data_IF_838367191188
#
_entry.id   IF_838367191188
#
_cell.length_a   1.000
_cell.length_b   1.000
_cell.length_c   1.000
_cell.angle_alpha   90.00
_cell.angle_beta   90.00
_cell.angle_gamma   90.00
#
_symmetry.space_group_name_H-M   'P 1'
#
loop_
_entity.id
_entity.type
_entity.pdbx_description
1 polymer ?
#
# COMPACT_ATOMS: atom_id res chain seq x y z
N UNK A 1 -7.31 24.11 -10.18
CA UNK A 1 -8.68 24.02 -9.66
C UNK A 1 -8.86 22.13 -10.22
N UNK A 2 -9.36 21.33 -9.33
CA UNK A 2 -9.33 20.19 -9.79
C UNK A 2 -11.11 20.08 -10.40
N UNK A 3 -11.42 19.61 -11.40
CA UNK A 3 -12.31 19.44 -12.39
C UNK A 3 -13.09 17.99 -11.33
N UNK A 4 -14.53 18.22 -11.59
CA UNK A 4 -15.36 17.78 -11.09
C UNK A 4 -14.76 16.01 -11.33
N UNK A 5 -14.91 15.76 -12.73
CA UNK A 5 -14.25 14.63 -13.14
C UNK A 5 -13.28 13.84 -12.20
N UNK A 6 -12.43 14.75 -11.82
CA UNK A 6 -11.07 14.24 -11.66
C UNK A 6 -11.07 13.96 -10.28
N UNK A 7 -12.25 14.37 -9.44
CA UNK A 7 -12.58 14.08 -8.18
C UNK A 7 -13.08 13.07 -8.05
N UNK A 8 -14.74 12.75 -9.10
CA UNK A 8 -14.83 11.57 -9.31
C UNK A 8 -14.08 10.16 -9.71
N UNK A 9 -12.97 10.05 -10.70
CA UNK A 9 -12.20 9.50 -11.20
C UNK A 9 -11.47 8.66 -10.22
N UNK A 10 -10.73 9.91 -9.18
CA UNK A 10 -9.91 9.58 -7.49
C UNK A 10 -11.12 8.42 -6.93
N UNK A 11 -12.30 8.74 -6.92
CA UNK A 11 -12.95 8.61 -5.75
C UNK A 11 -13.46 6.84 -6.15
N UNK A 12 -13.67 6.54 -7.62
CA UNK A 12 -13.40 5.32 -8.41
C UNK A 12 -12.13 4.49 -8.25
N UNK A 13 -11.39 5.21 -8.10
CA UNK A 13 -10.19 4.35 -7.97
C UNK A 13 -9.87 4.22 -6.55
N UNK A 14 -10.38 5.15 -5.43
CA UNK A 14 -10.37 4.91 -3.91
C UNK A 14 -11.38 3.83 -4.00
N UNK A 15 -12.46 3.27 -3.99
CA UNK A 15 -13.22 2.69 -3.90
C UNK A 15 -12.85 1.07 -4.49
N UNK A 16 -12.86 0.84 -5.28
CA UNK A 16 -11.98 -0.03 -6.25
C UNK A 16 -10.67 -0.53 -5.48
N UNK A 17 -9.88 -0.24 -5.46
CA UNK A 17 -8.87 -0.38 -4.93
C UNK A 17 -9.23 -0.79 -2.82
N UNK A 18 -10.36 -0.50 -2.32
CA UNK A 18 -10.48 -1.10 -0.85
C UNK A 18 -11.54 -2.05 -0.93
N UNK A 19 -12.24 -2.44 -2.09
CA UNK A 19 -13.31 -3.30 -2.12
C UNK A 19 -13.32 -4.14 -3.20
N UNK A 20 -12.24 -3.57 -4.47
CA UNK A 20 -12.55 -4.21 -6.10
C UNK A 20 -13.46 -3.86 -6.45
N UNK A 21 -13.27 -4.17 -8.08
CA UNK A 21 -14.51 -3.66 -9.35
C UNK A 21 -15.94 -4.20 -8.98
N UNK A 22 -16.01 -5.35 -8.09
CA UNK A 22 -17.46 -5.91 -8.48
C UNK A 22 -18.88 -5.34 -8.15
N UNK A 23 -19.19 -4.38 -7.12
CA UNK A 23 -20.19 -3.69 -7.11
C UNK A 23 -20.25 -2.49 -7.90
N UNK A 24 -18.92 -1.88 -8.67
CA UNK A 24 -19.18 -1.02 -9.55
C UNK A 24 -20.12 -0.97 -10.74
N UNK A 25 -20.82 0.14 -11.37
CA UNK A 25 -20.95 0.36 -13.03
C UNK A 25 -20.15 0.24 -13.75
N UNK A 26 -20.45 -0.75 -14.54
CA UNK A 26 -19.31 -1.18 -16.09
C UNK A 26 -18.19 -0.24 -16.19
N UNK A 27 -18.71 0.91 -16.08
CA UNK A 27 -17.81 2.32 -16.84
C UNK A 27 -17.05 2.67 -15.85
N UNK A 28 -17.48 2.43 -14.54
CA UNK A 28 -16.68 2.64 -13.39
C UNK A 28 -15.60 1.95 -13.17
N UNK A 29 -16.10 0.56 -13.30
CA UNK A 29 -14.79 -0.60 -13.09
C UNK A 29 -13.84 -0.74 -14.00
N UNK A 30 -14.19 0.04 -15.59
CA UNK A 30 -13.41 -0.04 -16.79
C UNK A 30 -12.52 1.52 -16.11
N UNK A 31 -12.97 2.38 -15.42
CA UNK A 31 -12.20 3.47 -15.74
C UNK A 31 -11.05 3.33 -14.01
N UNK A 32 -11.49 2.53 -13.15
CA UNK A 32 -10.84 2.18 -12.12
C UNK A 32 -9.12 0.78 -12.28
N UNK A 33 -10.27 0.25 -13.26
CA UNK A 33 -8.99 -0.92 -14.01
C UNK A 33 -7.67 0.05 -15.06
N UNK A 34 -8.04 0.54 -15.19
CA UNK A 34 -7.29 1.71 -16.12
C UNK A 34 -6.62 2.28 -15.42
N UNK A 35 -7.06 3.16 -14.44
CA UNK A 35 -6.22 4.48 -13.27
C UNK A 35 -5.10 3.69 -12.51
N UNK A 36 -6.18 2.62 -11.97
CA UNK A 36 -5.05 1.35 -10.73
C UNK A 36 -4.41 0.45 -11.68
N UNK A 37 -4.22 0.80 -13.60
CA UNK A 37 -3.35 -0.49 -14.21
C UNK A 37 -3.84 -1.84 -13.80
N UNK A 38 -5.15 -2.37 -13.56
CA UNK A 38 -5.41 -3.34 -13.45
C UNK A 38 -6.12 -3.87 -15.06
N UNK A 39 -5.17 -4.79 -15.36
CA UNK A 39 -5.38 -4.71 -16.87
C UNK A 39 -6.07 -6.54 -16.54
N UNK A 40 -5.98 -7.19 -15.90
CA UNK A 40 -6.39 -8.37 -15.17
C UNK A 40 -8.02 -8.37 -14.99
N UNK A 41 -8.31 -6.94 -14.12
CA UNK A 41 -9.70 -7.01 -13.98
C UNK A 41 -10.56 -6.43 -15.12
N UNK A 42 -10.02 -5.71 -16.51
CA UNK A 42 -10.43 -5.53 -17.84
C UNK A 42 -10.49 -7.00 -18.39
N UNK A 43 -9.83 -7.56 -17.97
CA UNK A 43 -9.88 -9.43 -19.16
C UNK A 43 -10.70 -10.34 -18.32
N UNK A 44 -11.05 -10.30 -16.95
CA UNK A 44 -12.39 -10.42 -16.43
C UNK A 44 -13.67 -10.40 -16.96
N UNK A 45 -13.83 -9.25 -17.36
CA UNK A 45 -14.53 -8.63 -17.87
C UNK A 45 -14.68 -8.78 -19.49
N UNK A 46 -13.82 -9.78 -20.26
CA UNK A 46 -14.08 -9.57 -21.33
C UNK A 46 -13.62 -7.87 -21.94
N UNK A 47 -12.77 -7.35 -21.32
CA UNK A 47 -12.55 -5.94 -21.96
C UNK A 47 -10.94 -6.15 -23.11
N UNK A 48 -10.60 -5.65 -23.60
CA UNK A 48 -9.59 -4.34 -24.01
C UNK A 48 -8.73 -3.29 -23.54
N UNK A 49 -8.22 -2.89 -23.49
CA UNK A 49 -7.22 -1.83 -23.09
C UNK A 49 -8.39 -0.73 -23.64
N UNK A 50 -8.35 -1.08 -25.51
CA UNK A 50 -8.42 -0.26 -26.26
C UNK A 50 -10.14 -0.14 -26.24
N UNK A 51 -10.89 -1.14 -26.28
CA UNK A 51 -12.20 -1.34 -26.08
C UNK A 51 -12.81 0.06 -24.65
N UNK A 52 -12.15 -0.32 -23.21
CA UNK A 52 -12.17 0.49 -22.23
C UNK A 52 -11.86 1.53 -22.36
N UNK A 53 -10.99 2.09 -23.39
CA UNK A 53 -10.65 3.46 -23.65
C UNK A 53 -11.71 4.12 -24.26
N UNK A 54 -12.39 3.61 -25.25
CA UNK A 54 -13.17 3.90 -26.28
C UNK A 54 -14.54 3.82 -25.24
N UNK A 55 -14.57 3.38 -24.50
CA UNK A 55 -16.01 3.14 -23.69
C UNK A 55 -16.03 4.22 -22.51
N UNK A 56 -14.89 4.83 -22.03
CA UNK A 56 -15.04 5.74 -21.16
C UNK A 56 -14.93 7.14 -21.48
N UNK A 57 -14.52 7.00 -23.23
CA UNK A 57 -14.81 8.05 -24.07
C UNK A 57 -13.60 9.29 -23.66
N UNK A 58 -13.42 10.06 -24.21
CA UNK A 58 -11.97 11.06 -24.91
C UNK A 58 -11.98 11.97 -23.67
N UNK A 59 -13.24 12.69 -23.05
CA UNK A 59 -12.57 13.24 -21.79
C UNK A 59 -12.42 12.72 -20.43
N UNK A 60 -12.55 11.57 -20.30
CA UNK A 60 -12.17 11.13 -18.86
C UNK A 60 -10.57 10.59 -19.54
N UNK A 61 -10.64 9.69 -20.57
CA UNK A 61 -9.15 9.15 -21.27
C UNK A 61 -8.19 10.80 -20.64
N UNK A 62 -8.35 12.06 -21.33
CA UNK A 62 -7.64 13.02 -21.00
C UNK A 62 -6.82 13.38 -20.11
N UNK A 63 -7.96 12.83 -18.73
CA UNK A 63 -7.93 12.86 -17.45
C UNK A 63 -6.98 11.56 -16.76
N UNK A 64 -7.39 10.60 -17.09
CA UNK A 64 -6.09 9.44 -16.66
C UNK A 64 -4.92 9.51 -16.06
N UNK A 65 -4.24 9.65 -17.18
CA UNK A 65 -2.88 10.14 -16.44
C UNK A 65 -2.51 11.12 -15.39
N UNK A 66 -3.49 12.14 -15.32
CA UNK A 66 -3.44 12.80 -13.74
C UNK A 66 -4.30 12.75 -13.10
N UNK A 67 -5.31 12.13 -12.85
CA UNK A 67 -5.97 11.33 -11.89
C UNK A 67 -4.80 9.77 -11.30
N UNK A 68 -4.46 9.16 -12.39
CA UNK A 68 -3.42 8.04 -11.93
C UNK A 68 -2.48 8.83 -10.75
N UNK A 69 -1.51 9.79 -11.45
CA UNK A 69 -0.60 10.63 -10.62
C UNK A 69 -1.05 10.91 -9.44
N UNK A 70 -2.18 11.67 -9.15
CA UNK A 70 -2.81 11.85 -8.01
C UNK A 70 -2.88 11.17 -6.78
N UNK A 71 -3.69 9.63 -7.87
CA UNK A 71 -3.81 8.23 -6.84
C UNK A 71 -2.69 7.91 -5.93
N UNK A 72 -1.68 7.86 -6.73
CA UNK A 72 -0.60 7.21 -6.43
C UNK A 72 0.74 8.18 -5.45
N UNK A 73 0.16 9.18 -5.79
CA UNK A 73 0.93 10.77 -4.60
C UNK A 73 -0.16 10.22 -3.29
N UNK A 74 -1.64 10.01 -3.17
CA UNK A 74 -2.48 9.90 -2.11
C UNK A 74 -2.28 8.79 -1.75
N UNK A 75 -1.90 7.44 -2.16
CA UNK A 75 -1.74 6.19 -1.61
C UNK A 75 -0.26 6.16 -1.39
N UNK A 76 0.75 6.70 -2.02
CA UNK A 76 2.11 6.77 -1.28
C UNK A 76 1.85 7.66 -0.15
N UNK A 77 1.56 8.96 0.09
CA UNK A 77 1.17 9.24 1.38
C UNK A 77 0.90 8.66 2.68
N UNK A 78 -0.31 7.77 1.97
CA UNK A 78 -1.20 7.26 2.67
C UNK A 78 -0.08 5.97 3.33
N UNK A 79 0.55 5.22 2.88
CA UNK A 79 1.82 4.44 2.95
C UNK A 79 2.97 4.96 3.94
N UNK A 80 3.34 6.20 3.57
CA UNK A 80 4.32 6.81 4.54
C UNK A 80 3.55 7.36 6.11
N UNK A 81 2.82 7.03 6.12
CA UNK A 81 2.25 6.72 7.87
C UNK A 81 2.13 6.09 8.65
N UNK A 82 3.24 4.99 7.82
CA UNK A 82 3.50 4.09 8.89
C UNK A 82 4.66 3.92 8.07
N UNK A 83 5.74 3.62 9.50
CA UNK A 83 7.26 3.49 9.32
C UNK A 83 7.42 2.53 10.50
N UNK A 84 9.00 2.21 10.75
CA UNK A 84 9.27 1.37 11.71
C UNK A 84 10.20 2.00 11.68
N UNK A 85 11.30 1.90 13.13
CA UNK A 85 12.38 1.63 13.34
C UNK A 85 13.17 0.61 14.23
N UNK A 86 14.41 0.36 14.39
CA UNK A 86 15.32 -0.41 15.11
C UNK A 86 16.23 0.24 15.48
N UNK A 87 16.36 0.29 17.22
CA UNK A 87 16.65 1.30 17.70
C UNK A 87 17.45 -0.32 18.68
N UNK A 88 19.44 0.52 18.15
CA UNK A 88 19.99 -0.53 19.02
C UNK A 88 20.47 -0.12 20.56
N UNK A 89 20.47 -0.74 20.97
CA UNK A 89 20.77 -0.80 23.01
C UNK A 89 21.99 -0.45 23.75
N UNK A 90 22.48 0.64 23.18
CA UNK A 90 23.84 1.44 23.58
C UNK A 90 24.21 0.84 24.95
N UNK A 91 24.16 0.38 25.67
CA UNK A 91 24.41 -0.13 27.26
C UNK A 91 24.29 -1.91 27.42
N UNK A 92 23.68 -2.33 26.30
CA UNK A 92 23.29 -3.76 25.97
C UNK A 92 23.55 -4.30 24.57
N UNK A 93 24.88 -4.79 24.20
CA UNK A 93 25.37 -5.04 22.72
C UNK A 93 24.84 -6.49 22.69
N UNK A 94 24.09 -6.17 21.25
CA UNK A 94 23.07 -7.41 20.93
C UNK A 94 21.85 -7.00 21.56
N UNK A 95 21.43 -6.44 22.14
CA UNK A 95 20.06 -5.82 22.07
C UNK A 95 19.45 -4.69 21.02
N UNK A 96 18.04 -4.88 20.47
CA UNK A 96 17.16 -4.21 19.37
C UNK A 96 16.37 -4.22 19.82
N UNK A 97 15.24 -2.59 20.15
CA UNK A 97 14.21 -2.61 20.13
C UNK A 97 13.39 -1.85 18.59
N UNK A 98 12.63 -3.26 18.32
CA UNK A 98 11.92 -2.81 17.19
C UNK A 98 10.52 -1.33 17.48
N UNK A 99 10.51 -0.89 16.77
CA UNK A 99 9.30 0.53 17.03
C UNK A 99 8.60 0.48 15.95
N UNK A 100 6.94 -0.13 15.77
CA UNK A 100 6.29 0.25 14.96
C UNK A 100 5.27 1.81 14.89
N UNK A 101 5.09 2.76 13.93
CA UNK A 101 5.16 3.78 14.13
C UNK A 101 3.81 3.83 13.00
N UNK A 102 3.20 4.54 13.61
CA UNK A 102 1.66 4.89 12.80
C UNK A 102 1.59 6.28 13.22
N UNK A 103 1.70 7.33 12.02
CA UNK A 103 1.95 8.71 11.76
C UNK A 103 2.50 9.54 12.77
N UNK A 104 3.96 8.84 12.86
CA UNK A 104 4.78 9.00 14.01
C UNK A 104 4.83 8.69 15.53
N UNK A 105 3.45 7.80 15.42
CA UNK A 105 3.26 7.59 16.99
C UNK A 105 3.72 6.07 17.28
N UNK A 106 4.53 5.81 18.18
CA UNK A 106 4.32 4.04 18.44
C UNK A 106 3.29 3.15 18.75
N UNK A 107 2.37 2.17 17.89
CA UNK A 107 1.59 1.52 17.88
C UNK A 107 1.72 0.06 18.22
N UNK A 108 3.33 -0.37 18.21
CA UNK A 108 3.67 -1.43 18.76
C UNK A 108 5.20 -1.90 18.29
N UNK A 109 5.89 -3.30 19.26
CA UNK A 109 7.20 -2.92 18.98
C UNK A 109 7.46 -4.52 19.51
N UNK A 110 9.03 -4.56 19.60
CA UNK A 110 9.47 -5.86 20.59
C UNK A 110 10.44 -5.62 20.79
N UNK A 111 11.35 -6.27 21.55
CA UNK A 111 12.82 -6.16 21.89
C UNK A 111 13.41 -7.62 21.57
N UNK A 112 14.52 -7.99 20.75
CA UNK A 112 15.24 -8.80 20.00
C UNK A 112 16.56 -8.60 20.62
N UNK A 113 16.87 -10.00 21.33
CA UNK A 113 17.80 -9.83 22.45
C UNK A 113 18.72 -10.92 22.26
N UNK A 114 20.25 -11.41 22.23
CA UNK A 114 20.72 -12.18 22.14
C UNK A 114 21.18 -12.54 23.62
N UNK A 115 20.97 -12.28 24.31
CA UNK A 115 21.46 -12.87 25.65
C UNK A 115 20.06 -12.62 26.32
N UNK A 116 19.88 -13.07 27.18
CA UNK A 116 18.62 -13.51 28.25
C UNK A 116 17.98 -14.68 28.58
N UNK A 117 17.16 -15.18 29.22
CA UNK A 117 16.18 -16.52 29.44
C UNK A 117 15.70 -17.47 28.70
N UNK A 118 15.41 -16.75 27.53
CA UNK A 118 14.78 -16.82 26.18
C UNK A 118 15.20 -16.80 25.06
N UNK A 119 16.73 -16.05 25.05
CA UNK A 119 17.04 -15.51 23.71
C UNK A 119 17.32 -16.62 22.89
N UNK A 120 16.40 -15.90 21.16
CA UNK A 120 16.59 -17.31 20.09
C UNK A 120 17.89 -17.16 19.58
N UNK A 121 18.41 -15.79 19.64
CA UNK A 121 19.08 -15.30 18.51
C UNK A 121 20.83 -16.13 18.70
N UNK A 122 21.43 -16.60 17.60
CA UNK A 122 22.85 -16.79 17.45
C UNK A 122 23.79 -15.90 17.30
N UNK A 123 23.24 -14.60 17.14
CA UNK A 123 24.27 -13.50 16.61
C UNK A 123 23.66 -12.18 16.82
N UNK A 124 24.19 -11.25 16.68
CA UNK A 124 23.72 -9.34 16.97
C UNK A 124 23.50 -9.49 15.87
N UNK A 125 23.50 -9.88 14.16
CA UNK A 125 22.85 -9.71 13.35
C UNK A 125 21.80 -10.58 13.22
N UNK A 126 21.78 -11.50 13.57
CA UNK A 126 20.39 -12.31 13.66
C UNK A 126 18.98 -12.08 14.20
N UNK A 127 19.45 -10.86 15.26
CA UNK A 127 18.17 -10.42 16.15
C UNK A 127 17.87 -9.26 15.33
N UNK A 128 19.04 -8.65 14.42
CA UNK A 128 18.88 -7.28 13.92
C UNK A 128 17.84 -8.02 12.63
N UNK A 129 18.64 -8.73 11.69
CA UNK A 129 17.52 -9.35 10.56
C UNK A 129 16.26 -9.65 10.91
N UNK A 130 15.85 -10.10 11.94
CA UNK A 130 14.16 -10.44 12.52
C UNK A 130 13.60 -9.28 13.25
N UNK A 131 14.02 -8.33 14.20
CA UNK A 131 14.10 -7.06 13.85
C UNK A 131 13.25 -6.59 12.54
N UNK A 132 14.29 -6.63 11.75
CA UNK A 132 14.00 -5.91 10.19
C UNK A 132 13.02 -6.94 9.60
N UNK A 133 12.94 -8.03 9.21
CA UNK A 133 11.48 -9.03 9.05
C UNK A 133 10.33 -8.87 9.35
N UNK A 134 10.38 -8.46 10.82
CA UNK A 134 9.41 -8.57 11.50
C UNK A 134 8.69 -7.17 11.41
N UNK A 135 9.49 -5.85 11.64
CA UNK A 135 9.16 -4.42 11.02
C UNK A 135 8.61 -4.47 9.62
N UNK A 136 9.61 -5.04 8.41
CA UNK A 136 9.24 -5.11 7.08
C UNK A 136 7.67 -5.77 7.52
N UNK A 137 7.59 -6.99 7.47
CA UNK A 137 5.94 -7.71 7.38
C UNK A 137 4.86 -7.02 8.06
N UNK A 138 4.98 -6.49 9.08
CA UNK A 138 4.66 -5.43 9.41
C UNK A 138 3.75 -3.96 8.92
N UNK A 139 4.80 -3.70 8.04
CA UNK A 139 4.80 -2.55 7.00
C UNK A 139 3.80 -3.23 5.98
N UNK A 140 4.53 -4.43 5.23
CA UNK A 140 3.72 -4.57 4.70
C UNK A 140 2.05 -4.94 4.58
N UNK A 141 1.61 -5.78 5.32
CA UNK A 141 0.39 -6.04 6.11
C UNK A 141 -0.32 -4.81 6.22
N UNK A 142 0.21 -3.71 7.04
CA UNK A 142 -0.97 -2.87 7.05
C UNK A 142 -0.61 -1.58 6.11
N UNK A 143 0.51 -1.98 5.05
CA UNK A 143 0.14 -0.89 3.84
C UNK A 143 -0.84 -1.62 2.91
N UNK A 144 -0.83 -3.40 2.89
CA UNK A 144 -1.71 -4.13 2.11
C UNK A 144 -3.37 -3.65 2.82
N UNK A 145 -3.43 -3.59 4.38
CA UNK A 145 -4.52 -3.21 4.79
C UNK A 145 -5.56 -2.49 4.57
N UNK A 146 -4.79 -1.32 3.90
CA UNK A 146 -5.26 0.07 3.32
C UNK A 146 -5.70 -0.27 1.75
N UNK A 147 -5.05 -0.80 0.99
CA UNK A 147 -5.50 -1.01 -0.10
C UNK A 147 -5.22 -2.51 -0.85
N UNK A 148 -6.46 -3.62 -0.50
CA UNK A 148 -5.79 -4.77 -0.16
C UNK A 148 -5.57 -5.20 -1.74
N UNK A 149 -6.69 -4.34 -2.86
CA UNK A 149 -6.31 -4.76 -4.21
C UNK A 149 -5.41 -4.12 -4.99
N UNK A 150 -4.37 -3.54 -4.28
CA UNK A 150 -3.38 -2.94 -5.12
C UNK A 150 -2.22 -3.47 -4.25
N UNK A 151 -2.59 -4.72 -3.57
CA UNK A 151 -0.95 -5.90 -3.33
C UNK A 151 -1.18 -7.04 -3.53
N UNK A 152 -2.23 -7.14 -4.82
CA UNK A 152 -2.52 -8.36 -5.31
C UNK A 152 -1.58 -8.40 -6.37
#
# INVERSE_FOLDING_TARGET
>A
MHSTIDTRMLNIAQEAALHGVGTMSLGEALTAALILNRCDWLRERGYSIAEALERIGPEWTARLREVERQFYDEVTQTRLRFNFEILPHPADTGCFTLRLLENGQEVGGGQFSTHGKTAPFTDEQSAYDEALATGRSWLVARQAAVFPELSR
#
